data_IF_964950398502
#
_entry.id   IF_964950398502
#
_cell.length_a   1.000
_cell.length_b   1.000
_cell.length_c   1.000
_cell.angle_alpha   90.00
_cell.angle_beta   90.00
_cell.angle_gamma   90.00
#
_symmetry.space_group_name_H-M   'P 1'
#
loop_
_entity.id
_entity.type
_entity.pdbx_description
1 polymer ?
#
# COMPACT_ATOMS: atom_id res chain seq x y z
N UNK A 1 -6.77 22.59 -7.33
CA UNK A 1 -7.99 23.25 -7.19
C UNK A 1 -9.05 22.20 -6.88
N UNK A 2 -9.62 22.14 -6.04
CA UNK A 2 -11.04 21.83 -5.72
C UNK A 2 -12.30 21.72 -6.58
N UNK A 3 -13.17 20.80 -7.54
CA UNK A 3 -13.60 21.47 -8.12
C UNK A 3 -14.89 20.45 -7.98
N UNK A 4 -16.58 20.83 -7.92
CA UNK A 4 -17.30 19.86 -7.38
C UNK A 4 -17.53 19.00 -8.94
N UNK A 5 -17.72 17.89 -8.12
CA UNK A 5 -18.02 16.83 -9.35
C UNK A 5 -18.93 17.27 -10.20
N UNK A 6 -19.29 17.93 -11.00
CA UNK A 6 -20.48 17.74 -12.10
C UNK A 6 -20.31 16.33 -12.91
N UNK A 7 -20.94 15.63 -12.31
CA UNK A 7 -21.46 14.22 -12.68
C UNK A 7 -20.31 13.31 -14.46
N UNK A 8 -19.66 12.32 -14.03
CA UNK A 8 -19.12 11.64 -14.72
C UNK A 8 -17.80 12.35 -15.75
N UNK A 9 -16.96 12.95 -14.68
CA UNK A 9 -15.15 12.67 -15.56
C UNK A 9 -14.71 11.88 -15.26
N UNK A 10 -14.07 11.05 -15.90
CA UNK A 10 -13.22 9.78 -15.32
C UNK A 10 -11.66 10.01 -14.34
N UNK A 11 -12.44 11.31 -13.51
CA UNK A 11 -10.82 11.31 -12.44
C UNK A 11 -11.89 10.72 -10.86
N UNK A 12 -11.02 10.36 -9.95
CA UNK A 12 -11.06 9.86 -9.22
C UNK A 12 -11.72 10.89 -7.85
N UNK A 13 -12.92 10.96 -7.60
CA UNK A 13 -13.97 11.72 -6.85
C UNK A 13 -13.84 11.33 -5.30
N UNK A 14 -14.40 12.33 -4.52
CA UNK A 14 -14.23 12.22 -3.20
C UNK A 14 -15.32 12.40 -2.26
N UNK A 15 -15.96 12.02 -1.83
CA UNK A 15 -17.05 13.12 -1.03
C UNK A 15 -16.54 13.59 0.42
N UNK A 16 -16.83 14.67 0.73
CA UNK A 16 -16.24 15.21 1.77
C UNK A 16 -17.77 16.23 2.38
N UNK A 17 -17.27 16.34 3.81
CA UNK A 17 -18.28 16.80 4.56
C UNK A 17 -18.01 18.08 5.19
N UNK A 18 -19.15 18.90 4.95
CA UNK A 18 -18.49 20.50 5.84
C UNK A 18 -18.27 20.81 6.63
N UNK A 19 -17.60 21.22 7.45
CA UNK A 19 -17.25 21.78 8.73
C UNK A 19 -18.06 23.01 8.90
N UNK A 20 -18.71 23.61 7.84
CA UNK A 20 -19.46 25.06 8.40
C UNK A 20 -18.18 26.35 7.95
N UNK A 21 -18.99 27.88 8.88
CA UNK A 21 -18.38 28.78 8.42
C UNK A 21 -18.12 28.95 9.66
N UNK A 22 -16.73 30.09 9.92
CA UNK A 22 -15.97 30.69 11.32
C UNK A 22 -17.28 31.02 11.75
N UNK A 23 -17.01 30.88 13.24
CA UNK A 23 -17.72 31.54 14.46
C UNK A 23 -17.19 33.49 14.33
N UNK A 24 -18.72 33.98 14.74
CA UNK A 24 -18.08 35.30 15.01
C UNK A 24 -16.73 35.69 15.39
N UNK A 25 -16.18 36.67 14.66
CA UNK A 25 -14.45 37.01 15.51
C UNK A 25 -14.10 35.88 15.16
N UNK A 26 -13.70 34.50 14.49
CA UNK A 26 -12.80 34.30 13.98
C UNK A 26 -12.51 34.06 13.05
N UNK A 27 -11.11 34.87 12.11
CA UNK A 27 -10.90 34.53 10.86
C UNK A 27 -9.97 32.72 10.43
N UNK A 28 -10.77 32.59 9.70
CA UNK A 28 -10.16 31.17 8.99
C UNK A 28 -9.21 31.20 7.55
N UNK A 29 -8.03 31.36 7.56
CA UNK A 29 -6.89 31.47 6.22
C UNK A 29 -6.78 30.08 5.81
N UNK A 30 -6.79 29.95 4.53
CA UNK A 30 -5.82 28.73 4.17
C UNK A 30 -4.54 29.49 3.44
N UNK A 31 -3.70 28.62 3.92
CA UNK A 31 -2.14 29.09 3.26
C UNK A 31 -1.50 28.07 2.81
N UNK A 32 -0.64 27.93 1.68
CA UNK A 32 0.58 27.21 1.34
C UNK A 32 1.25 26.83 2.51
N UNK A 33 1.34 25.78 2.97
CA UNK A 33 2.55 24.95 4.01
C UNK A 33 3.77 25.03 3.65
N UNK A 34 4.49 25.39 2.82
CA UNK A 34 5.62 25.55 2.13
C UNK A 34 6.16 27.75 2.44
N UNK A 35 5.51 28.05 1.61
CA UNK A 35 5.67 29.34 1.51
C UNK A 35 4.78 30.21 2.39
N UNK A 36 3.72 29.45 3.09
CA UNK A 36 3.29 30.37 4.04
C UNK A 36 2.11 31.47 3.45
N UNK A 37 2.45 31.54 2.44
CA UNK A 37 1.27 32.11 1.53
C UNK A 37 -0.12 31.79 1.19
N UNK A 38 -1.22 33.07 1.51
CA UNK A 38 -2.89 32.53 1.58
C UNK A 38 -2.36 32.21 0.40
N UNK A 39 -3.90 31.18 0.04
CA UNK A 39 -4.61 30.32 -1.23
C UNK A 39 -5.75 30.88 -1.47
N UNK A 40 -6.37 31.12 -2.92
CA UNK A 40 -7.07 31.20 -3.47
C UNK A 40 -8.65 30.26 -3.24
N UNK A 41 -9.53 30.61 -2.86
CA UNK A 41 -10.65 29.41 -2.35
C UNK A 41 -10.46 28.36 -3.39
N UNK A 42 -11.01 26.95 -2.98
CA UNK A 42 -10.69 25.87 -3.42
C UNK A 42 -9.54 25.35 -3.51
N UNK A 43 -8.34 25.55 -3.07
CA UNK A 43 -7.27 25.21 -3.23
C UNK A 43 -6.71 24.93 -1.88
N UNK A 44 -6.25 23.94 -2.18
CA UNK A 44 -6.41 22.79 -0.44
C UNK A 44 -4.61 23.36 -0.22
N UNK A 45 -5.00 23.60 1.15
CA UNK A 45 -3.62 24.43 2.30
C UNK A 45 -3.84 23.94 3.49
N UNK A 46 -2.75 24.73 4.69
CA UNK A 46 -3.01 24.07 5.75
C UNK A 46 -4.08 25.47 6.38
N UNK A 47 -4.63 24.83 7.19
CA UNK A 47 -5.85 25.50 7.50
C UNK A 47 -5.31 26.85 8.96
N UNK A 48 -5.35 28.01 9.22
CA UNK A 48 -5.02 28.64 10.07
C UNK A 48 -6.26 29.57 10.56
N UNK A 49 -5.85 29.70 11.97
CA UNK A 49 -7.20 30.23 12.60
C UNK A 49 -6.66 31.82 13.30
N UNK A 50 -7.46 32.82 13.50
CA UNK A 50 -6.94 34.02 14.16
C UNK A 50 -8.17 34.52 15.03
N UNK A 51 -8.10 35.03 16.02
CA UNK A 51 -9.16 35.63 16.58
C UNK A 51 -9.33 35.43 18.61
N UNK A 52 -10.21 35.48 19.01
CA UNK A 52 -9.92 36.00 20.54
C UNK A 52 -10.14 34.33 21.30
N UNK A 53 -10.73 33.37 20.35
CA UNK A 53 -11.03 32.01 20.67
C UNK A 53 -9.67 31.44 20.77
N UNK A 54 -8.55 31.86 20.36
CA UNK A 54 -7.29 30.96 20.16
C UNK A 54 -6.82 31.07 21.15
N UNK A 55 -5.78 29.51 21.63
CA UNK A 55 -5.35 29.72 22.97
C UNK A 55 -4.42 30.62 22.99
N UNK A 56 -3.67 30.92 24.10
CA UNK A 56 -3.05 31.76 24.41
C UNK A 56 -1.06 31.16 23.78
N UNK A 57 -1.36 29.67 24.01
CA UNK A 57 -0.20 28.97 23.68
C UNK A 57 -0.41 27.60 25.08
N UNK A 58 0.27 26.56 24.72
CA UNK A 58 0.37 25.49 25.51
C UNK A 58 0.93 25.79 27.10
N UNK A 59 0.44 25.13 27.98
CA UNK A 59 0.92 25.23 29.14
C UNK A 59 2.22 24.86 29.65
N UNK A 60 3.29 26.47 30.44
CA UNK A 60 4.92 25.75 30.30
C UNK A 60 5.54 25.57 29.03
N UNK A 61 5.09 25.87 28.31
CA UNK A 61 6.01 25.85 26.90
C UNK A 61 5.23 27.53 26.14
N UNK A 62 6.78 28.92 26.26
CA UNK A 62 6.92 29.78 26.13
C UNK A 62 7.05 29.90 24.62
N UNK A 63 7.38 28.93 23.88
CA UNK A 63 7.67 29.19 22.84
C UNK A 63 6.20 29.04 21.60
N UNK A 64 5.29 28.96 22.16
CA UNK A 64 4.14 28.82 21.59
C UNK A 64 2.92 29.45 21.70
N UNK A 65 3.45 30.99 22.67
CA UNK A 65 2.57 32.19 23.32
C UNK A 65 2.52 33.25 22.21
N UNK A 66 1.50 33.62 21.80
CA UNK A 66 1.11 34.87 21.04
C UNK A 66 1.32 34.36 19.48
N UNK A 67 1.30 33.62 19.55
CA UNK A 67 1.57 32.57 17.82
C UNK A 67 0.12 32.69 16.92
N UNK A 68 -0.22 33.89 16.73
CA UNK A 68 -1.17 34.08 15.53
C UNK A 68 -0.63 34.39 14.08
N UNK A 69 -1.27 33.90 13.20
CA UNK A 69 -2.57 32.75 13.33
C UNK A 69 -1.95 31.70 13.63
N UNK A 70 -2.61 30.73 14.61
CA UNK A 70 -2.77 29.41 15.08
C UNK A 70 -3.02 28.53 13.30
N UNK A 71 -1.63 28.28 13.64
CA UNK A 71 -1.55 26.75 12.45
C UNK A 71 -2.32 25.46 12.54
N UNK A 72 -3.06 24.90 12.61
CA UNK A 72 -3.62 23.50 13.13
C UNK A 72 -3.19 22.48 13.05
N UNK A 73 -2.38 22.69 11.95
CA UNK A 73 -1.76 21.28 11.19
C UNK A 73 -2.61 20.70 10.15
N UNK A 74 -4.07 21.29 9.98
CA UNK A 74 -5.08 20.54 9.30
C UNK A 74 -4.80 21.00 8.17
N UNK A 75 -4.93 20.66 6.93
CA UNK A 75 -5.25 20.34 5.60
C UNK A 75 -7.07 20.49 5.05
N UNK A 76 -7.09 21.26 4.90
CA UNK A 76 -8.72 22.00 4.17
C UNK A 76 -8.74 22.97 2.99
N UNK A 77 -9.74 22.84 1.99
CA UNK A 77 -10.26 24.40 1.10
C UNK A 77 -11.49 24.92 1.83
N UNK A 78 -11.42 26.22 1.31
CA UNK A 78 -12.98 26.74 1.68
C UNK A 78 -13.59 27.10 -0.40
N UNK A 79 -14.87 26.49 0.22
CA UNK A 79 -15.86 25.91 -0.86
C UNK A 79 -17.49 26.67 -0.33
N UNK A 80 -17.69 27.87 -1.41
CA UNK A 80 -19.01 28.68 -0.87
C UNK A 80 -18.95 29.21 0.67
N UNK A 81 -18.35 29.72 0.83
CA UNK A 81 -17.90 30.39 2.44
C UNK A 81 -17.73 29.08 3.24
N UNK A 82 -17.82 27.99 3.25
CA UNK A 82 -17.70 27.03 4.39
C UNK A 82 -16.49 25.91 4.13
N UNK A 83 -15.89 25.51 5.52
CA UNK A 83 -14.20 24.93 5.26
C UNK A 83 -14.68 23.42 5.30
N UNK A 84 -14.05 22.99 4.17
CA UNK A 84 -13.72 21.24 3.85
C UNK A 84 -12.27 21.04 4.46
N UNK A 85 -12.45 20.16 5.74
CA UNK A 85 -10.87 19.71 6.00
C UNK A 85 -10.76 18.25 5.53
N UNK A 86 -9.45 18.23 4.69
CA UNK A 86 -9.35 16.83 3.99
C UNK A 86 -8.15 15.64 4.29
N UNK A 87 -7.61 16.41 5.60
CA UNK A 87 -6.42 15.99 6.40
C UNK A 87 -5.25 16.47 7.59
N UNK A 88 -4.46 15.96 7.55
CA UNK A 88 -3.26 16.48 8.52
C UNK A 88 -2.39 16.74 7.95
N UNK A 89 -1.41 17.56 8.06
CA UNK A 89 -0.04 17.63 7.33
C UNK A 89 1.06 17.00 8.11
N UNK A 90 0.89 16.92 9.12
CA UNK A 90 1.79 15.77 9.60
C UNK A 90 1.27 14.03 9.40
N UNK A 91 0.50 14.02 8.84
CA UNK A 91 -0.53 12.65 9.10
C UNK A 91 -0.08 11.76 6.91
N UNK A 92 0.72 12.78 6.71
CA UNK A 92 0.57 12.30 4.80
C UNK A 92 1.41 11.16 5.38
N UNK A 93 1.12 10.04 4.19
CA UNK A 93 1.91 9.17 3.62
C UNK A 93 2.71 9.44 2.33
N UNK A 94 4.32 9.54 1.89
CA UNK A 94 4.65 9.84 0.46
C UNK A 94 4.82 8.67 -0.03
N UNK A 95 4.09 8.08 -0.80
CA UNK A 95 4.79 6.81 -1.41
C UNK A 95 4.75 7.18 -2.93
N UNK A 96 6.15 6.87 -2.98
CA UNK A 96 6.92 7.07 -4.76
C UNK A 96 6.79 8.72 -5.01
N UNK A 97 6.66 9.81 -4.44
CA UNK A 97 6.67 10.86 -4.10
C UNK A 97 5.07 11.20 -4.57
N UNK A 98 4.25 11.05 -3.73
CA UNK A 98 2.69 11.02 -4.29
C UNK A 98 2.15 10.99 -2.59
N UNK A 99 1.77 12.16 -2.17
CA UNK A 99 1.18 12.24 -0.89
C UNK A 99 -0.10 11.82 -1.09
N UNK A 100 -0.48 10.85 0.16
CA UNK A 100 -1.77 10.00 0.13
C UNK A 100 -1.97 10.25 1.92
N UNK A 101 -3.58 10.17 1.63
CA UNK A 101 -3.96 10.95 2.66
C UNK A 101 -4.28 9.56 3.84
N UNK A 102 -3.96 9.25 5.07
CA UNK A 102 -4.62 8.11 5.33
C UNK A 102 -6.19 7.65 5.62
N UNK A 103 -6.82 8.63 6.08
CA UNK A 103 -8.56 9.12 5.85
C UNK A 103 -8.92 9.00 4.61
N UNK A 104 -8.41 8.60 3.31
CA UNK A 104 -8.60 8.14 2.43
C UNK A 104 -8.97 6.44 1.96
N UNK A 105 -7.11 6.16 2.24
CA UNK A 105 -7.39 4.70 2.56
C UNK A 105 -8.12 4.35 3.35
N UNK A 106 -8.14 4.55 4.57
CA UNK A 106 -9.25 4.24 5.88
C UNK A 106 -10.93 4.49 4.96
N UNK A 107 -11.10 5.20 4.23
CA UNK A 107 -12.38 5.30 3.87
C UNK A 107 -12.08 4.19 2.35
N UNK A 108 -11.76 4.20 1.75
CA UNK A 108 -11.90 3.16 0.84
C UNK A 108 -12.27 1.79 1.37
N UNK A 109 -11.74 0.71 2.80
CA UNK A 109 -12.31 0.25 3.27
C UNK A 109 -13.60 0.14 3.49
N UNK A 110 -14.18 1.16 3.87
CA UNK A 110 -15.23 1.29 4.90
C UNK A 110 -16.66 0.27 4.27
N UNK A 111 -16.33 0.19 2.70
CA UNK A 111 -17.25 -0.71 1.58
C UNK A 111 -16.71 -1.70 1.38
N UNK A 112 -15.45 -1.83 1.31
CA UNK A 112 -14.37 -2.69 0.93
C UNK A 112 -14.99 -4.64 0.69
N UNK A 113 -15.23 -5.27 1.70
CA UNK A 113 -15.79 -6.33 2.16
C UNK A 113 -16.74 -6.65 3.29
N UNK A 114 -17.69 -7.50 3.33
CA UNK A 114 -18.47 -7.31 4.50
C UNK A 114 -17.84 -7.92 5.37
N UNK A 115 -16.71 -8.55 5.66
CA UNK A 115 -15.89 -8.96 6.69
C UNK A 115 -15.32 -7.43 7.73
N UNK A 116 -15.05 -6.35 6.88
CA UNK A 116 -14.29 -5.27 7.83
C UNK A 116 -15.67 -4.60 8.81
N UNK A 117 -15.14 -4.13 9.78
CA UNK A 117 -15.38 -3.21 10.45
C UNK A 117 -15.25 -1.73 9.94
N UNK A 118 -16.67 -1.10 9.42
CA UNK A 118 -16.84 0.21 9.29
C UNK A 118 -15.99 1.42 9.80
N UNK A 119 -15.53 2.50 9.60
CA UNK A 119 -14.63 3.26 10.49
C UNK A 119 -13.70 1.95 11.56
N UNK A 120 -12.89 1.50 11.29
CA UNK A 120 -12.48 0.63 12.39
C UNK A 120 -10.86 0.32 11.52
N UNK A 121 -10.21 1.14 10.62
CA UNK A 121 -9.09 1.08 9.95
C UNK A 121 -7.87 2.05 10.44
N UNK A 122 -6.52 1.74 10.55
CA UNK A 122 -5.50 2.51 10.55
C UNK A 122 -4.68 2.40 9.24
N UNK A 123 -4.79 3.33 8.87
CA UNK A 123 -3.70 3.67 7.71
C UNK A 123 -2.14 4.45 8.26
N UNK A 124 -1.25 3.74 8.06
CA UNK A 124 0.36 4.58 8.11
C UNK A 124 0.91 4.12 7.82
N UNK A 125 2.21 4.92 7.50
CA UNK A 125 3.98 5.19 6.75
C UNK A 125 4.61 3.87 7.85
N UNK A 126 5.32 3.30 6.95
CA UNK A 126 6.48 3.06 7.74
C UNK A 126 7.77 2.86 7.00
N UNK A 127 8.94 3.39 7.47
CA UNK A 127 10.24 3.13 6.48
C UNK A 127 10.65 2.35 6.02
N UNK A 128 10.85 1.94 4.61
CA UNK A 128 11.73 1.09 4.25
C UNK A 128 12.96 1.55 3.92
N UNK A 129 13.65 0.53 2.83
CA UNK A 129 14.91 0.96 2.35
C UNK A 129 14.85 1.90 0.97
N UNK A 130 13.73 1.60 0.51
CA UNK A 130 13.19 2.64 -0.69
C UNK A 130 11.69 3.42 -0.48
N UNK A 131 11.98 4.17 1.10
CA UNK A 131 11.41 5.25 1.30
C UNK A 131 10.16 4.91 1.93
N UNK A 132 9.07 5.47 1.99
CA UNK A 132 7.80 5.23 3.27
C UNK A 132 6.91 4.01 2.30
N UNK A 133 6.36 2.80 2.79
CA UNK A 133 5.59 2.00 2.41
C UNK A 133 4.38 2.21 3.44
N UNK A 134 3.10 1.92 2.75
CA UNK A 134 1.81 1.89 3.17
C UNK A 134 1.60 0.43 3.73
N UNK A 135 1.43 0.53 5.41
CA UNK A 135 0.95 -0.22 6.07
C UNK A 135 -0.65 -0.14 6.46
N UNK A 136 -1.73 -0.64 6.38
CA UNK A 136 -2.86 -0.76 6.62
C UNK A 136 -3.63 -2.12 7.51
N UNK A 137 -3.98 -1.72 8.86
CA UNK A 137 -4.50 -2.16 10.34
C UNK A 137 -5.82 -2.24 9.89
N UNK A 138 -6.95 -3.34 9.92
CA UNK A 138 -7.89 -2.90 10.18
C UNK A 138 -8.48 -4.16 10.95
N UNK A 139 -10.07 -3.75 11.92
CA UNK A 139 -10.98 -4.70 12.44
C UNK A 139 -11.85 -5.54 11.44
N UNK A 140 -11.49 -6.85 11.91
CA UNK A 140 -12.83 -7.90 11.52
C UNK A 140 -13.89 -7.49 12.47
N UNK A 141 -15.25 -7.79 11.29
CA UNK A 141 -16.44 -7.73 12.68
C UNK A 141 -16.45 -8.40 13.38
N UNK A 142 -17.24 -9.01 14.19
CA UNK A 142 -17.27 -10.38 15.53
C UNK A 142 -17.90 -11.75 14.82
N UNK A 143 -18.55 -11.28 13.81
CA UNK A 143 -19.58 -12.46 13.12
C UNK A 143 -18.96 -12.79 12.04
N UNK A 144 -17.74 -12.56 12.07
CA UNK A 144 -16.54 -12.75 10.30
C UNK A 144 -15.20 -13.22 10.76
N UNK A 145 -15.60 -13.61 12.65
CA UNK A 145 -13.89 -13.84 13.15
C UNK A 145 -13.67 -15.31 12.75
N UNK A 146 -14.80 -16.10 12.41
CA UNK A 146 -14.29 -17.92 12.09
C UNK A 146 -14.81 -18.18 10.88
N UNK A 147 -14.18 -18.90 9.86
CA UNK A 147 -14.49 -19.75 8.72
C UNK A 147 -14.38 -18.34 7.60
N UNK A 148 -13.62 -17.11 7.91
CA UNK A 148 -13.53 -15.87 6.62
C UNK A 148 -12.42 -16.32 6.07
N UNK A 149 -12.79 -16.56 4.19
CA UNK A 149 -11.39 -16.78 3.67
C UNK A 149 -10.71 -15.09 3.67
N UNK A 150 -9.76 -15.20 4.53
CA UNK A 150 -8.56 -14.53 4.50
C UNK A 150 -8.19 -13.65 3.16
N UNK A 151 -7.73 -14.69 2.25
CA UNK A 151 -6.82 -14.20 0.95
C UNK A 151 -8.28 -13.67 0.10
N UNK A 152 -9.46 -13.82 0.18
CA UNK A 152 -10.48 -13.39 -0.23
C UNK A 152 -10.48 -11.94 0.18
N UNK A 153 -10.50 -11.65 1.50
CA UNK A 153 -10.23 -9.92 1.55
C UNK A 153 -9.37 -9.74 1.73
N UNK A 154 -8.15 -10.10 1.68
CA UNK A 154 -6.75 -9.31 0.56
C UNK A 154 -6.80 -9.02 -0.73
N UNK A 155 -7.38 -9.88 -1.44
CA UNK A 155 -7.59 -9.24 -2.75
C UNK A 155 -8.52 -7.95 -3.00
N UNK A 156 -9.53 -8.43 -2.87
CA UNK A 156 -10.61 -7.37 -2.44
C UNK A 156 -9.92 -5.94 -1.82
N UNK A 157 -8.84 -5.92 -0.67
CA UNK A 157 -8.56 -4.29 -0.42
C UNK A 157 -7.82 -4.04 -1.10
N UNK A 158 -6.70 -5.30 -1.30
CA UNK A 158 -5.76 -4.54 -2.60
C UNK A 158 -6.40 -3.83 -4.16
N UNK A 159 -7.57 -4.98 -4.63
CA UNK A 159 -8.12 -4.48 -5.67
C UNK A 159 -8.44 -3.18 -5.39
N UNK A 160 -9.37 -2.33 -4.27
CA UNK A 160 -9.69 -1.34 -3.95
C UNK A 160 -9.05 -0.25 -3.86
N UNK A 161 -7.68 -0.65 -3.53
CA UNK A 161 -6.60 0.80 -3.13
C UNK A 161 -5.93 0.89 -4.64
N UNK A 162 -6.17 -0.04 -5.44
CA UNK A 162 -5.07 0.15 -6.62
C UNK A 162 -6.09 0.38 -8.12
N UNK A 163 -7.60 0.79 -7.84
CA UNK A 163 -8.65 0.55 -8.35
C UNK A 163 -9.07 2.27 -7.97
N UNK A 164 -9.15 2.85 -6.62
CA UNK A 164 -9.30 4.21 -6.25
C UNK A 164 -8.04 5.09 -5.60
N UNK A 165 -7.18 4.71 -6.21
CA UNK A 165 -5.68 5.02 -5.51
C UNK A 165 -4.78 5.39 -6.16
N UNK A 166 -4.25 3.96 -6.69
CA UNK A 166 -3.31 3.69 -8.52
C UNK A 166 -2.53 3.19 -7.48
N UNK A 167 -2.61 2.48 -6.06
CA UNK A 167 -1.34 1.99 -4.95
C UNK A 167 -2.07 0.69 -4.77
N UNK A 168 -0.63 -0.07 -4.04
CA UNK A 168 -1.19 -0.90 -2.88
C UNK A 168 -0.63 -0.77 -1.71
N UNK A 169 -1.25 -1.59 -1.06
CA UNK A 169 -0.67 -1.59 0.52
C UNK A 169 0.58 -2.40 0.75
N UNK A 170 1.83 -2.62 1.27
CA UNK A 170 2.70 -3.18 1.35
C UNK A 170 2.40 -4.21 2.46
N UNK A 171 1.86 -3.63 3.70
CA UNK A 171 1.60 -4.84 4.43
C UNK A 171 -0.47 -4.50 4.94
N UNK A 172 -0.66 -5.43 5.13
CA UNK A 172 -2.40 -5.66 5.42
C UNK A 172 -2.19 -6.47 6.45
N UNK A 173 -2.76 -6.20 7.75
CA UNK A 173 -2.97 -6.56 9.21
C UNK A 173 -4.17 -7.03 9.87
N UNK A 174 -5.08 -7.47 9.68
CA UNK A 174 -6.52 -8.42 9.52
C UNK A 174 -6.47 -8.27 11.45
N UNK A 175 -7.13 -7.61 12.39
CA UNK A 175 -7.33 -7.68 13.72
C UNK A 175 -8.37 -7.72 14.20
N UNK A 176 -8.20 -8.51 15.58
CA UNK A 176 -9.80 -8.39 16.33
C UNK A 176 -10.25 -7.47 16.89
N UNK A 177 -11.77 -7.25 17.31
CA UNK A 177 -12.54 -6.33 16.96
C UNK A 177 -11.79 -5.70 18.76
N UNK A 178 -11.33 -4.37 18.28
CA UNK A 178 -10.95 -3.42 19.69
C UNK A 178 -9.76 -3.45 20.09
N UNK A 179 -8.99 -4.10 18.63
CA UNK A 179 -7.28 -4.18 18.88
C UNK A 179 -6.59 -2.80 18.37
N UNK A 180 -7.35 -1.72 17.69
CA UNK A 180 -6.64 -0.60 17.40
C UNK A 180 -7.22 0.61 18.46
N UNK A 181 -5.58 0.99 18.70
CA UNK A 181 -5.85 2.17 19.69
C UNK A 181 -7.01 3.30 19.24
N UNK A 182 -8.19 3.98 20.43
CA UNK A 182 -8.65 4.66 20.28
C UNK A 182 -8.45 6.21 21.18
N UNK A 183 -8.94 7.36 20.91
CA UNK A 183 -9.52 8.36 21.72
C UNK A 183 -10.72 7.75 22.20
N UNK A 184 -10.94 8.34 23.62
CA UNK A 184 -12.31 8.90 24.15
C UNK A 184 -13.24 8.88 23.06
N UNK A 185 -13.40 10.10 22.21
CA UNK A 185 -14.24 10.07 21.24
C UNK A 185 -13.87 8.83 20.05
N UNK A 186 -13.86 8.06 19.80
CA UNK A 186 -13.57 6.97 19.52
C UNK A 186 -12.52 7.11 18.27
N UNK A 187 -11.71 8.05 17.92
CA UNK A 187 -10.99 8.34 16.55
C UNK A 187 -9.90 7.68 16.79
N UNK A 188 -9.41 6.98 15.25
CA UNK A 188 -8.19 5.95 15.56
C UNK A 188 -7.00 6.82 15.98
N UNK A 189 -6.34 6.13 17.28
CA UNK A 189 -4.83 6.69 17.18
C UNK A 189 -3.77 6.42 16.55
N UNK A 190 -3.58 6.60 14.60
CA UNK A 190 -2.86 6.15 13.88
C UNK A 190 -1.75 5.68 14.49
N UNK A 191 -0.54 7.03 15.43
CA UNK A 191 0.63 7.02 15.43
C UNK A 191 0.64 5.81 16.35
N UNK A 192 -0.22 5.35 17.40
CA UNK A 192 -0.05 4.71 18.36
C UNK A 192 -0.61 3.36 17.61
N UNK A 193 -1.16 2.84 16.71
CA UNK A 193 -1.32 1.97 16.23
C UNK A 193 0.01 1.68 15.26
N UNK A 194 0.93 2.77 14.53
CA UNK A 194 2.04 2.27 14.32
C UNK A 194 3.14 1.62 14.92
N UNK A 195 3.05 2.43 15.96
CA UNK A 195 3.98 1.84 17.43
C UNK A 195 3.86 0.78 17.62
N UNK A 196 2.46 -0.05 17.59
CA UNK A 196 2.10 -1.22 18.03
C UNK A 196 2.43 -2.16 17.04
N UNK A 197 2.11 -2.07 15.67
CA UNK A 197 2.39 -2.59 14.62
C UNK A 197 3.93 -2.65 14.41
N UNK A 198 5.00 -1.55 14.87
CA UNK A 198 6.45 -1.90 15.08
C UNK A 198 6.73 -2.77 16.08
N UNK A 199 6.73 -2.60 16.97
CA UNK A 199 6.34 -3.52 18.07
C UNK A 199 6.06 -5.13 18.57
N UNK A 200 5.58 -4.92 17.29
CA UNK A 200 5.06 -6.54 17.84
C UNK A 200 3.66 -7.10 18.21
N UNK A 201 3.07 -5.98 18.67
CA UNK A 201 2.30 -5.70 19.82
C UNK A 201 0.81 -6.60 19.61
N UNK A 202 0.36 -6.67 18.47
CA UNK A 202 -0.76 -7.25 17.79
C UNK A 202 -0.56 -8.87 17.86
N UNK A 203 -2.11 -9.55 18.13
CA UNK A 203 -1.97 -11.04 17.46
C UNK A 203 -2.95 -10.92 16.86
N UNK A 204 -3.22 -10.58 15.20
CA UNK A 204 -3.61 -10.66 14.21
C UNK A 204 -4.34 -11.75 13.93
N UNK A 205 -5.61 -11.85 12.99
CA UNK A 205 -6.23 -12.75 12.60
C UNK A 205 -5.47 -13.42 11.64
N UNK A 206 -5.31 -13.12 10.28
CA UNK A 206 -4.03 -12.92 9.29
C UNK A 206 -3.64 -11.08 9.30
N UNK A 207 -2.44 -11.66 8.34
CA UNK A 207 -1.92 -10.91 7.84
C UNK A 207 -1.27 -11.14 6.33
N UNK A 208 -1.34 -9.72 5.42
CA UNK A 208 -0.57 -10.11 4.00
C UNK A 208 0.57 -8.71 4.26
N UNK A 209 1.75 -10.22 5.13
CA UNK A 209 3.02 -8.76 4.51
C UNK A 209 3.55 -9.06 2.89
N UNK A 210 3.74 -7.76 3.07
CA UNK A 210 4.53 -7.46 1.27
C UNK A 210 6.22 -7.50 2.28
N UNK A 211 6.56 -7.44 1.16
CA UNK A 211 8.56 -7.88 1.90
C UNK A 211 9.02 -6.61 2.95
N UNK A 212 8.48 -6.39 3.92
CA UNK A 212 8.45 -5.60 5.29
C UNK A 212 9.66 -6.31 5.83
N UNK A 213 9.12 -7.79 5.69
CA UNK A 213 10.00 -9.10 6.61
C UNK A 213 11.10 -9.45 5.75
N UNK A 214 12.14 -9.27 5.61
CA UNK A 214 13.45 -9.54 5.42
C UNK A 214 13.43 -10.02 3.94
N UNK A 215 14.18 -9.34 2.82
CA UNK A 215 14.92 -9.58 1.82
C UNK A 215 16.24 -10.17 1.88
N UNK A 216 15.74 -11.48 2.99
CA UNK A 216 16.74 -12.85 3.83
C UNK A 216 16.28 -14.12 3.08
N UNK A 217 16.45 -14.50 2.36
CA UNK A 217 16.88 -15.82 2.01
C UNK A 217 16.33 -16.99 2.25
N UNK A 218 14.90 -17.06 1.32
CA UNK A 218 14.07 -18.58 0.88
C UNK A 218 14.21 -18.84 -0.22
N UNK A 219 14.51 -17.65 -1.21
CA UNK A 219 14.76 -18.15 -2.43
C UNK A 219 15.55 -19.46 -2.81
N UNK A 220 17.02 -19.37 -2.38
CA UNK A 220 17.95 -20.85 -3.19
C UNK A 220 17.55 -22.07 -2.52
N UNK A 221 16.27 -22.47 -1.27
CA UNK A 221 15.86 -23.10 -0.95
C UNK A 221 15.07 -24.13 -1.81
N UNK A 222 14.14 -23.42 -2.74
CA UNK A 222 13.87 -24.07 -3.99
C UNK A 222 14.59 -24.12 -5.06
N UNK A 223 15.42 -23.53 -5.02
CA UNK A 223 16.69 -23.72 -6.29
C UNK A 223 17.07 -25.33 -6.55
N UNK A 224 17.38 -25.12 -4.85
CA UNK A 224 18.95 -26.15 -4.90
C UNK A 224 18.35 -27.84 -4.92
N UNK A 225 16.66 -27.75 -4.87
CA UNK A 225 16.03 -29.22 -4.82
C UNK A 225 16.34 -29.53 -6.38
N UNK A 226 16.29 -28.53 -7.68
CA UNK A 226 16.06 -28.64 -8.78
C UNK A 226 17.70 -29.40 -9.29
N UNK A 227 18.72 -29.67 -9.07
CA UNK A 227 19.87 -30.14 -9.49
C UNK A 227 20.79 -31.33 -9.47
N UNK A 228 19.38 -32.18 -8.51
CA UNK A 228 19.02 -33.80 -8.62
C UNK A 228 18.16 -34.34 -8.87
N UNK A 229 16.90 -33.43 -8.81
CA UNK A 229 15.62 -34.02 -9.00
C UNK A 229 15.26 -34.75 -10.51
N UNK A 230 14.51 -35.42 -10.90
CA UNK A 230 14.01 -35.92 -11.88
C UNK A 230 12.61 -34.74 -12.68
N UNK A 231 12.82 -35.50 -13.82
CA UNK A 231 12.10 -33.77 -14.67
C UNK A 231 10.65 -33.37 -14.66
N UNK A 232 9.69 -34.35 -13.46
CA UNK A 232 8.57 -34.17 -12.66
C UNK A 232 8.87 -33.15 -11.68
N UNK A 233 10.11 -33.18 -10.92
CA UNK A 233 10.06 -32.98 -9.84
C UNK A 233 11.40 -31.60 -9.44
N UNK A 234 11.75 -31.27 -11.04
CA UNK A 234 12.22 -29.98 -11.42
C UNK A 234 10.99 -29.29 -11.75
N UNK A 235 10.20 -29.88 -12.64
CA UNK A 235 9.49 -28.87 -12.94
C UNK A 235 8.36 -28.52 -12.04
N UNK A 236 8.07 -29.04 -10.99
CA UNK A 236 7.14 -28.77 -9.81
C UNK A 236 8.19 -27.69 -9.04
N UNK A 237 9.42 -28.20 -9.17
CA UNK A 237 10.11 -27.18 -8.15
C UNK A 237 10.06 -25.60 -8.78
N UNK A 238 9.88 -25.56 -10.63
CA UNK A 238 10.10 -24.42 -11.14
C UNK A 238 9.30 -23.92 -10.81
N UNK A 239 7.99 -24.31 -11.22
CA UNK A 239 6.52 -23.60 -10.65
C UNK A 239 6.34 -23.09 -9.51
N UNK A 240 6.87 -23.79 -8.16
CA UNK A 240 7.03 -23.20 -6.70
C UNK A 240 7.97 -22.02 -6.88
N UNK A 241 8.62 -21.85 -7.77
CA UNK A 241 10.61 -21.04 -7.59
C UNK A 241 9.39 -19.98 -7.90
N UNK A 242 8.46 -19.87 -9.44
CA UNK A 242 8.04 -18.83 -10.06
C UNK A 242 6.89 -18.37 -9.51
N UNK A 243 5.95 -19.25 -8.36
CA UNK A 243 4.45 -18.73 -7.71
C UNK A 243 5.33 -17.78 -6.66
N UNK A 244 6.22 -18.17 -6.08
CA UNK A 244 7.16 -17.53 -4.81
C UNK A 244 7.53 -16.53 -5.69
N UNK A 245 8.18 -16.36 -6.76
CA UNK A 245 9.08 -15.06 -7.44
C UNK A 245 8.08 -14.03 -7.62
N UNK A 246 7.19 -14.47 -8.09
CA UNK A 246 5.97 -13.72 -8.77
C UNK A 246 5.14 -12.93 -7.26
N UNK A 247 4.77 -13.60 -6.43
CA UNK A 247 4.19 -13.18 -5.29
C UNK A 247 5.03 -12.16 -4.66
N UNK A 248 6.41 -12.86 -4.42
CA UNK A 248 7.29 -11.25 -4.00
C UNK A 248 7.03 -10.08 -4.99
N UNK A 249 7.40 -10.02 -5.97
CA UNK A 249 7.06 -9.20 -7.18
C UNK A 249 5.72 -7.96 -7.64
N UNK A 250 4.60 -8.89 -7.22
CA UNK A 250 3.65 -8.27 -7.46
C UNK A 250 2.75 -8.11 -6.12
N UNK A 251 3.52 -8.57 -5.20
CA UNK A 251 2.77 -8.25 -3.53
C UNK A 251 1.52 -9.00 -3.46
N UNK A 252 1.67 -10.25 -4.11
CA UNK A 252 0.06 -10.93 -3.86
C UNK A 252 0.69 -12.49 -3.25
N UNK A 253 -0.23 -12.91 -2.58
CA UNK A 253 -0.24 -14.13 -2.11
C UNK A 253 0.22 -15.25 -2.54
N UNK A 254 0.87 -16.15 -2.41
CA UNK A 254 1.10 -17.09 -3.40
C UNK A 254 0.22 -18.29 -3.39
N UNK A 255 -0.98 -18.43 -2.81
CA UNK A 255 -2.05 -19.11 -2.61
C UNK A 255 -2.99 -18.77 -3.78
N UNK A 256 -2.55 -17.21 -4.62
CA UNK A 256 -3.45 -16.91 -5.29
C UNK A 256 -2.89 -16.99 -6.76
N UNK A 257 -1.79 -18.06 -6.74
CA UNK A 257 -1.13 -18.32 -8.00
C UNK A 257 -0.64 -19.49 -7.98
N UNK A 258 -0.70 -20.57 -9.45
CA UNK A 258 -1.10 -22.29 -9.54
C UNK A 258 -0.12 -22.19 -10.81
N UNK A 259 -0.12 -23.48 -11.51
CA UNK A 259 0.08 -24.20 -12.47
C UNK A 259 -0.51 -23.31 -13.91
N UNK A 260 -1.98 -23.21 -13.50
CA UNK A 260 -2.69 -22.31 -14.14
C UNK A 260 -3.00 -21.13 -14.68
N UNK A 261 -2.20 -20.52 -13.71
CA UNK A 261 -2.22 -18.74 -13.41
C UNK A 261 -2.17 -18.03 -14.81
N UNK A 262 -2.32 -17.45 -15.29
CA UNK A 262 -2.51 -16.83 -16.72
C UNK A 262 -1.13 -15.97 -16.22
N UNK A 263 -0.04 -15.56 -17.17
CA UNK A 263 0.85 -14.46 -16.29
C UNK A 263 0.38 -13.18 -17.44
N UNK A 264 -0.23 -13.18 -18.22
CA UNK A 264 -1.56 -11.83 -18.57
C UNK A 264 -2.16 -11.27 -17.35
N UNK A 265 -1.91 -10.12 -16.87
CA UNK A 265 -2.66 -9.45 -15.82
C UNK A 265 -2.16 -9.56 -14.34
N UNK A 266 -1.18 -10.50 -14.34
CA UNK A 266 -0.33 -10.80 -13.00
C UNK A 266 -0.04 -9.82 -11.95
N UNK A 267 0.16 -8.38 -12.79
CA UNK A 267 0.24 -7.07 -12.22
C UNK A 267 2.22 -6.88 -12.48
N UNK A 268 2.51 -7.62 -13.28
CA UNK A 268 3.69 -7.25 -13.94
C UNK A 268 3.88 -5.93 -15.04
N UNK A 269 4.30 -4.68 -14.83
CA UNK A 269 4.02 -3.69 -15.04
C UNK A 269 5.78 -3.85 -16.28
N UNK A 270 5.95 -2.88 -17.12
CA UNK A 270 7.49 -2.49 -17.66
C UNK A 270 8.39 -2.87 -16.68
N UNK A 271 8.55 -2.30 -15.69
CA UNK A 271 9.55 -2.11 -14.56
C UNK A 271 10.05 -3.68 -14.04
N UNK A 272 8.21 -4.16 -13.54
CA UNK A 272 8.43 -5.37 -12.84
C UNK A 272 8.83 -6.82 -13.63
N UNK A 273 8.79 -6.03 -14.96
CA UNK A 273 8.96 -7.47 -16.01
C UNK A 273 10.29 -7.71 -16.09
N UNK A 274 11.12 -6.56 -16.43
CA UNK A 274 12.61 -6.24 -16.34
C UNK A 274 13.55 -6.86 -15.26
N UNK A 275 12.72 -6.59 -14.01
CA UNK A 275 13.43 -7.09 -12.19
C UNK A 275 13.12 -8.52 -12.50
N UNK A 276 11.67 -8.94 -13.07
CA UNK A 276 11.85 -10.46 -13.02
C UNK A 276 12.80 -10.89 -13.87
N UNK A 277 12.72 -10.75 -15.21
CA UNK A 277 13.73 -11.48 -15.94
C UNK A 277 15.72 -11.19 -15.13
N UNK A 278 15.60 -10.53 -14.50
CA UNK A 278 16.87 -10.19 -13.67
C UNK A 278 17.33 -11.04 -13.41
N UNK A 279 16.29 -11.01 -11.52
CA UNK A 279 16.10 -12.21 -10.89
C UNK A 279 15.89 -13.71 -11.49
N UNK A 280 15.52 -13.81 -12.20
CA UNK A 280 15.73 -15.27 -12.72
C UNK A 280 16.73 -15.49 -13.34
N UNK A 281 17.53 -14.63 -14.11
CA UNK A 281 18.68 -14.80 -14.39
C UNK A 281 19.92 -15.23 -13.13
N UNK A 282 19.66 -14.35 -12.36
CA UNK A 282 19.99 -14.20 -11.14
C UNK A 282 20.35 -15.51 -10.54
N UNK A 283 19.04 -16.11 -10.34
CA UNK A 283 18.31 -17.08 -9.35
C UNK A 283 18.78 -18.73 -9.92
N UNK A 284 18.81 -18.68 -11.11
CA UNK A 284 18.88 -19.59 -12.42
C UNK A 284 19.75 -20.04 -12.76
N UNK A 285 20.47 -19.15 -13.29
CA UNK A 285 21.64 -18.59 -13.98
C UNK A 285 20.99 -18.81 -16.02
N UNK A 286 19.43 -18.43 -16.06
CA UNK A 286 19.00 -18.46 -17.18
C UNK A 286 18.75 -17.69 -17.83
N UNK A 287 19.30 -16.61 -18.93
CA UNK A 287 18.68 -15.77 -19.84
C UNK A 287 17.55 -16.36 -20.25
N UNK A 288 16.51 -15.33 -20.18
CA UNK A 288 15.16 -15.62 -20.97
C UNK A 288 15.03 -13.95 -21.75
N UNK A 289 14.78 -14.37 -23.11
CA UNK A 289 14.29 -13.23 -24.18
C UNK A 289 12.92 -12.40 -23.39
N UNK A 290 13.53 -11.17 -23.80
CA UNK A 290 12.08 -9.67 -23.30
C UNK A 290 11.21 -10.29 -23.63
N UNK A 291 10.44 -10.76 -24.56
CA UNK A 291 9.16 -11.43 -25.19
C UNK A 291 8.31 -12.24 -24.58
N UNK A 292 9.17 -12.89 -23.80
CA UNK A 292 8.93 -14.35 -23.20
C UNK A 292 7.65 -14.33 -23.08
N UNK A 293 6.58 -13.64 -22.59
CA UNK A 293 5.33 -13.46 -22.13
C UNK A 293 4.58 -13.91 -23.56
N UNK A 294 5.21 -13.98 -25.15
CA UNK A 294 4.35 -14.52 -26.41
C UNK A 294 4.75 -16.17 -26.03
N UNK A 295 5.63 -16.13 -25.78
CA UNK A 295 5.81 -18.02 -25.46
C UNK A 295 5.27 -18.65 -24.54
N UNK A 296 5.00 -17.76 -23.56
CA UNK A 296 4.42 -18.74 -22.17
C UNK A 296 3.26 -17.85 -21.93
N UNK A 297 2.22 -18.35 -21.49
CA UNK A 297 1.03 -18.31 -21.37
C UNK A 297 0.39 -18.12 -19.54
N UNK A 298 0.94 -19.13 -19.04
CA UNK A 298 0.84 -19.91 -18.06
C UNK A 298 2.57 -19.94 -16.73
N UNK A 299 1.85 -20.23 -15.75
CA UNK A 299 3.43 -20.56 -14.80
C UNK A 299 3.64 -21.44 -15.35
N UNK A 300 3.11 -22.73 -15.53
CA UNK A 300 3.44 -24.00 -16.32
C UNK A 300 4.45 -24.14 -17.52
N UNK A 301 3.68 -23.34 -18.15
CA UNK A 301 4.28 -22.89 -19.65
C UNK A 301 5.66 -22.16 -19.58
N UNK A 302 5.65 -21.25 -18.57
CA UNK A 302 6.93 -20.71 -18.40
C UNK A 302 8.14 -21.09 -17.48
N UNK A 303 7.72 -22.21 -16.59
CA UNK A 303 8.49 -23.36 -16.43
C UNK A 303 9.18 -24.34 -17.29
N UNK A 304 8.32 -24.61 -18.57
CA UNK A 304 8.70 -24.86 -18.89
C UNK A 304 10.20 -24.35 -20.56
N UNK A 305 9.62 -23.31 -20.78
CA UNK A 305 10.46 -22.39 -21.50
C UNK A 305 11.67 -22.08 -20.28
N UNK A 306 11.56 -21.40 -19.18
CA UNK A 306 13.30 -21.60 -18.45
C UNK A 306 13.28 -22.54 -18.73
N UNK A 307 13.11 -24.23 -18.73
CA UNK A 307 13.63 -25.71 -19.06
C UNK A 307 15.01 -25.82 -20.36
N UNK A 308 13.86 -25.31 -21.44
CA UNK A 308 14.19 -25.16 -22.48
C UNK A 308 15.11 -24.40 -22.69
N UNK A 309 15.24 -23.47 -22.07
CA UNK A 309 16.59 -22.42 -21.87
C UNK A 309 17.61 -23.33 -21.18
N UNK A 310 17.23 -23.53 -20.52
CA UNK A 310 18.40 -24.26 -19.09
C UNK A 310 19.19 -25.39 -20.17
N UNK A 311 18.53 -26.13 -21.25
CA UNK A 311 18.98 -27.49 -21.29
C UNK A 311 19.62 -26.93 -22.75
N UNK A 312 19.45 -25.89 -23.71
CA UNK A 312 20.16 -25.61 -24.48
C UNK A 312 21.15 -24.91 -24.08
N UNK A 313 21.64 -24.15 -22.73
CA UNK A 313 22.44 -22.91 -22.31
C UNK A 313 23.51 -24.46 -21.87
N UNK A 314 22.94 -25.37 -21.56
CA UNK A 314 23.94 -26.61 -20.81
C UNK A 314 24.75 -27.27 -22.45
N UNK A 315 23.99 -27.13 -23.47
CA UNK A 315 24.26 -27.93 -24.53
C UNK A 315 25.71 -26.99 -25.60
N UNK A 316 25.56 -25.56 -25.39
CA UNK A 316 26.35 -24.99 -25.54
C UNK A 316 27.32 -24.65 -24.94
N UNK A 317 27.57 -25.06 -23.56
CA UNK A 317 28.65 -24.96 -22.82
C UNK A 317 29.72 -26.43 -22.92
N UNK A 318 29.02 -27.22 -23.67
CA UNK A 318 30.53 -28.29 -23.53
C UNK A 318 31.06 -28.77 -25.09
N UNK A 319 30.78 -28.16 -26.18
CA UNK A 319 31.58 -28.32 -27.22
C UNK A 319 32.33 -27.01 -26.94
N UNK A 320 33.19 -26.42 -26.29
CA UNK A 320 34.34 -25.61 -25.90
C UNK A 320 35.45 -26.11 -25.09
N UNK A 321 35.46 -27.12 -24.82
CA UNK A 321 36.09 -28.49 -24.04
C UNK A 321 36.92 -29.67 -24.90
N UNK A 322 36.22 -29.60 -26.42
CA UNK A 322 37.07 -30.91 -27.28
C UNK A 322 37.67 -30.14 -28.39
N UNK A 323 38.73 -29.72 -28.41
CA UNK A 323 39.76 -29.33 -29.31
C UNK A 323 41.26 -29.27 -28.46
#
# INVERSE_FOLDING_TARGET
MAVPASGIDGGTTRALVSCGTPCQGLALDITDPDSGQPLPHGREGEVRLSGPSVMRGYWRDTATRGREPLATGDLGFIWEGALYVTGRLKDLIIIRGRNVAPGDVENALAQCHPALAPAAAAAFPVETGDGEALVVAVEIRRDHRRNTDWPRVFAAMQGRFADQMGLTATDIVLLPPGALARTTSGKIRRRTCRQAYIDGAWKPLARLAGALEGAGRAGPAKVRRMANADRIERMAALVDYLIWRLAQLTAQPEAFLGPDTPVDGIGLDSLKQVEFLMLVESDLGVALPMDWSASATTLSSLADLIQSHRDGAAATTGDEHGA
#
